data_IF_718733570927
#
_entry.id   IF_718733570927
#
_cell.length_a   1.000
_cell.length_b   1.000
_cell.length_c   1.000
_cell.angle_alpha   90.00
_cell.angle_beta   90.00
_cell.angle_gamma   90.00
#
_symmetry.space_group_name_H-M   'P 1'
#
loop_
_entity.id
_entity.type
_entity.pdbx_description
1 polymer ?
#
# COMPACT_ATOMS: atom_id res chain seq x y z
N UNK A 1 -1.26 6.67 -9.00
CA UNK A 1 0.04 5.93 -8.99
C UNK A 1 0.03 5.21 -7.68
N UNK A 2 1.12 4.19 -7.03
CA UNK A 2 1.24 3.13 -5.95
C UNK A 2 1.06 4.29 -4.71
N UNK A 3 1.36 5.53 -4.86
CA UNK A 3 2.02 6.48 -3.39
C UNK A 3 0.03 6.99 -3.23
N UNK A 4 0.40 6.50 -1.72
CA UNK A 4 -0.94 7.54 -1.00
C UNK A 4 -0.37 9.26 -0.98
N UNK A 5 -1.06 10.39 -0.87
CA UNK A 5 -0.36 11.56 -0.98
C UNK A 5 -1.48 12.13 0.27
N UNK A 6 -0.80 12.55 1.45
CA UNK A 6 -1.23 13.13 2.73
C UNK A 6 -1.14 14.65 2.68
N UNK A 7 -2.07 15.57 2.57
CA UNK A 7 -2.37 16.56 2.94
C UNK A 7 -3.32 17.71 4.01
N UNK A 8 -2.87 18.47 4.09
CA UNK A 8 -3.66 19.46 5.45
C UNK A 8 -3.61 18.95 7.11
N UNK A 9 -2.61 18.56 7.16
CA UNK A 9 -2.39 17.88 8.27
C UNK A 9 -2.55 19.07 9.32
N UNK A 10 -3.20 18.96 10.52
CA UNK A 10 -3.64 19.87 11.63
C UNK A 10 -4.07 19.67 12.61
N UNK A 11 -4.30 19.97 13.87
CA UNK A 11 -4.49 19.52 15.13
C UNK A 11 -6.26 19.50 14.79
N UNK A 12 -6.96 18.55 15.57
CA UNK A 12 -8.33 18.19 15.75
C UNK A 12 -8.62 18.96 17.12
N UNK A 13 -10.12 20.05 16.97
CA UNK A 13 -10.54 20.01 17.93
C UNK A 13 -11.10 18.88 19.18
N UNK A 14 -11.66 17.82 18.57
CA UNK A 14 -12.18 16.44 19.35
C UNK A 14 -11.25 15.61 19.45
N UNK A 15 -10.33 15.74 18.44
CA UNK A 15 -9.04 14.49 18.50
C UNK A 15 -7.82 14.87 18.16
N UNK A 16 -6.76 13.86 17.99
CA UNK A 16 -5.49 14.75 18.00
C UNK A 16 -5.14 15.32 16.59
N UNK A 17 -5.39 14.84 15.85
CA UNK A 17 -5.21 15.11 14.31
C UNK A 17 -5.96 15.38 13.20
N UNK A 18 -6.22 15.96 12.30
CA UNK A 18 -7.13 15.83 11.41
C UNK A 18 -6.28 15.87 9.74
N UNK A 19 -6.62 15.37 8.66
CA UNK A 19 -5.51 15.69 7.11
C UNK A 19 -6.85 15.09 6.39
N UNK A 20 -5.99 15.33 4.92
CA UNK A 20 -6.81 14.90 3.63
C UNK A 20 -5.95 13.71 3.66
N UNK A 21 -6.36 12.51 2.96
CA UNK A 21 -5.72 11.49 2.21
C UNK A 21 -6.10 11.10 0.78
N UNK A 22 -5.78 11.27 -0.46
CA UNK A 22 -5.85 11.15 -1.71
C UNK A 22 -4.95 9.82 -2.43
N UNK A 23 -5.78 8.66 -2.77
CA UNK A 23 -5.09 7.37 -3.12
C UNK A 23 -5.79 6.94 -4.55
N UNK A 24 -4.93 6.72 -5.56
CA UNK A 24 -5.60 6.19 -6.77
C UNK A 24 -6.15 4.74 -6.69
N UNK A 25 -7.42 4.61 -6.87
CA UNK A 25 -8.67 3.43 -6.30
C UNK A 25 -8.21 2.42 -7.01
N UNK A 26 -8.34 2.47 -8.48
CA UNK A 26 -8.02 1.25 -9.46
C UNK A 26 -6.48 0.82 -9.48
N UNK A 27 -5.78 1.96 -9.26
CA UNK A 27 -3.60 1.10 -9.18
C UNK A 27 -3.56 0.84 -7.84
N UNK A 28 -3.40 1.71 -6.94
CA UNK A 28 -3.15 1.77 -5.65
C UNK A 28 -4.17 0.59 -4.99
N UNK A 29 -5.43 1.21 -4.74
CA UNK A 29 -6.46 0.61 -4.61
C UNK A 29 -6.54 -0.51 -4.82
N UNK A 30 -6.66 -1.35 -6.08
CA UNK A 30 -7.12 -2.69 -7.30
C UNK A 30 -5.90 -3.33 -7.44
N UNK A 31 -5.35 -2.73 -9.05
CA UNK A 31 -4.52 -3.34 -9.76
C UNK A 31 -2.79 -3.67 -9.10
N UNK A 32 -2.78 -2.70 -8.64
CA UNK A 32 -1.22 -2.18 -8.41
C UNK A 32 -1.09 -3.04 -6.76
N UNK A 33 -2.05 -2.86 -5.74
CA UNK A 33 -2.10 -3.95 -4.73
C UNK A 33 -2.19 -4.98 -5.14
N UNK A 34 -2.75 -5.76 -5.78
CA UNK A 34 -2.70 -7.48 -6.15
C UNK A 34 -1.58 -7.32 -6.41
N UNK A 35 -0.72 -7.08 -7.01
CA UNK A 35 0.79 -7.04 -7.91
C UNK A 35 1.50 -6.94 -6.72
N UNK A 36 1.49 -6.05 -5.85
CA UNK A 36 2.07 -5.70 -4.60
C UNK A 36 2.27 -6.74 -3.79
N UNK A 37 1.01 -7.38 -3.19
CA UNK A 37 0.77 -8.29 -2.33
C UNK A 37 1.20 -9.89 -3.36
N UNK A 38 1.43 -10.08 -4.77
CA UNK A 38 2.24 -11.24 -5.11
C UNK A 38 2.90 -11.02 -5.31
N UNK A 39 4.02 -9.82 -4.95
CA UNK A 39 5.45 -9.80 -5.11
C UNK A 39 5.66 -10.11 -3.51
N UNK A 40 4.88 -9.28 -2.45
CA UNK A 40 5.24 -9.94 -1.37
C UNK A 40 5.64 -11.58 -0.32
N UNK A 41 4.29 -12.16 -1.00
CA UNK A 41 4.07 -13.36 -1.03
C UNK A 41 5.24 -13.96 -1.40
N UNK A 42 5.68 -14.05 -2.54
CA UNK A 42 6.65 -14.24 -3.55
C UNK A 42 8.62 -13.83 -2.47
N UNK A 43 8.21 -12.84 -1.90
CA UNK A 43 9.52 -12.71 -1.16
C UNK A 43 9.46 -13.43 0.01
N UNK A 44 8.60 -13.45 0.93
CA UNK A 44 8.17 -14.32 1.89
C UNK A 44 8.16 -15.63 2.20
N UNK A 45 8.64 -16.73 0.27
CA UNK A 45 7.85 -17.74 0.45
C UNK A 45 7.15 -18.82 0.59
N UNK A 46 5.68 -17.95 0.66
CA UNK A 46 4.25 -18.23 0.85
C UNK A 46 3.72 -18.82 -0.25
N UNK A 47 4.17 -18.78 -1.74
CA UNK A 47 4.49 -19.47 -2.74
C UNK A 47 4.38 -20.73 -2.88
N UNK A 48 3.91 -21.89 -2.11
CA UNK A 48 4.10 -23.33 -2.42
C UNK A 48 4.77 -23.34 -3.66
N UNK A 49 5.92 -24.15 -4.04
CA UNK A 49 6.35 -24.36 -5.08
C UNK A 49 7.75 -23.30 -5.82
N UNK A 50 7.66 -22.21 -5.81
CA UNK A 50 8.35 -20.88 -6.31
C UNK A 50 8.89 -20.82 -5.19
N UNK A 51 10.50 -20.67 -4.81
CA UNK A 51 11.29 -20.11 -4.05
C UNK A 51 11.79 -19.27 -4.45
N UNK A 52 11.97 -18.16 -3.74
CA UNK A 52 12.31 -16.64 -4.11
C UNK A 52 13.60 -17.20 -4.97
N UNK A 53 13.89 -15.97 -6.22
CA UNK A 53 15.14 -15.57 -6.64
C UNK A 53 16.11 -15.07 -5.91
N UNK A 54 17.65 -16.03 -6.06
CA UNK A 54 18.62 -15.34 -5.17
C UNK A 54 18.80 -14.21 -5.80
N UNK A 55 19.09 -13.49 -4.38
CA UNK A 55 19.46 -12.46 -4.68
C UNK A 55 20.80 -11.62 -5.39
#
# INVERSE_FOLDING_TARGET
GMSALVGRVRPCPLFDIKYVVLGHNTIRGAAGASLLNAELVLKKGMLGGLSAPPG
#
